data_IF_659434740946
#
_entry.id   IF_659434740946
#
_cell.length_a   1.000
_cell.length_b   1.000
_cell.length_c   1.000
_cell.angle_alpha   90.00
_cell.angle_beta   90.00
_cell.angle_gamma   90.00
#
_symmetry.space_group_name_H-M   'P 1'
#
loop_
_entity.id
_entity.type
_entity.pdbx_description
1 polymer ?
#
# COMPACT_ATOMS: atom_id res chain seq x y z
N UNK A 1 22.97 29.24 -7.66
CA UNK A 1 23.04 27.79 -8.15
C UNK A 1 22.66 26.60 -7.31
N UNK A 2 21.35 26.19 -7.18
CA UNK A 2 20.50 26.04 -5.88
C UNK A 2 19.43 25.57 -6.14
N UNK A 3 18.85 25.07 -7.34
CA UNK A 3 18.00 24.93 -7.54
C UNK A 3 17.47 23.01 -8.35
N UNK A 4 18.94 22.51 -8.82
CA UNK A 4 18.76 21.16 -8.99
C UNK A 4 19.07 19.96 -8.19
N UNK A 5 18.92 20.14 -6.92
CA UNK A 5 19.09 18.85 -6.01
C UNK A 5 17.63 18.40 -5.60
N UNK A 6 16.38 19.62 -5.81
CA UNK A 6 15.36 19.10 -5.09
C UNK A 6 14.52 17.97 -6.26
N UNK A 7 14.90 18.40 -7.70
CA UNK A 7 14.39 17.42 -8.48
C UNK A 7 14.96 15.69 -8.22
N UNK A 8 15.76 15.91 -7.97
CA UNK A 8 16.80 14.73 -7.73
C UNK A 8 16.05 13.53 -6.92
N UNK A 9 15.42 13.86 -5.86
CA UNK A 9 15.29 13.51 -4.76
C UNK A 9 13.81 12.57 -5.07
N UNK A 10 12.99 12.77 -6.04
CA UNK A 10 11.59 12.82 -6.21
C UNK A 10 11.89 12.16 -7.77
N UNK A 11 12.51 12.45 -8.47
CA UNK A 11 12.98 11.58 -9.84
C UNK A 11 13.62 10.45 -9.59
N UNK A 12 14.37 10.29 -8.36
CA UNK A 12 15.30 8.62 -7.86
C UNK A 12 14.00 8.11 -7.26
N UNK A 13 12.99 8.23 -6.76
CA UNK A 13 11.96 7.65 -6.59
C UNK A 13 11.02 7.42 -7.45
N UNK A 14 10.74 7.89 -8.78
CA UNK A 14 10.31 7.46 -10.15
C UNK A 14 11.19 6.71 -10.62
N UNK A 15 12.49 6.65 -10.88
CA UNK A 15 13.37 6.12 -11.76
C UNK A 15 14.21 4.78 -11.24
N UNK A 16 13.78 4.59 -10.38
CA UNK A 16 13.97 3.18 -9.51
C UNK A 16 12.92 2.41 -9.65
N UNK A 17 11.83 2.98 -10.18
CA UNK A 17 10.84 1.61 -10.72
C UNK A 17 10.89 1.31 -12.04
N UNK A 18 11.27 1.94 -12.78
CA UNK A 18 11.48 1.48 -14.30
C UNK A 18 12.69 0.68 -14.62
N UNK A 19 13.91 0.46 -14.34
CA UNK A 19 15.05 0.15 -14.97
C UNK A 19 15.42 -1.11 -14.29
N UNK A 20 15.06 -1.92 -15.37
CA UNK A 20 16.02 -3.15 -15.42
C UNK A 20 15.84 -3.37 -17.10
N UNK A 21 16.74 -3.21 -17.76
CA UNK A 21 16.63 -3.57 -19.39
C UNK A 21 17.20 -4.98 -19.45
N UNK A 22 16.44 -5.70 -20.23
CA UNK A 22 16.95 -6.91 -21.02
C UNK A 22 15.33 -7.84 -21.13
N UNK A 23 15.46 -8.04 -22.24
CA UNK A 23 14.18 -9.24 -23.36
C UNK A 23 12.88 -9.04 -23.80
N UNK A 24 13.62 -7.86 -24.93
CA UNK A 24 12.61 -8.22 -26.10
C UNK A 24 13.12 -9.31 -26.97
N UNK A 25 12.44 -10.61 -27.58
CA UNK A 25 12.68 -10.73 -28.61
C UNK A 25 11.29 -11.62 -29.24
N UNK A 26 10.74 -11.02 -30.69
CA UNK A 26 9.72 -12.04 -30.78
C UNK A 26 10.04 -13.40 -31.37
N UNK A 27 9.24 -14.56 -31.19
CA UNK A 27 9.17 -15.99 -31.71
C UNK A 27 7.82 -16.23 -31.45
N UNK A 28 7.17 -16.90 -32.40
CA UNK A 28 6.77 -16.82 -33.77
C UNK A 28 5.18 -17.80 -34.00
N UNK A 29 4.33 -16.90 -34.48
CA UNK A 29 3.21 -17.84 -34.81
C UNK A 29 3.84 -19.22 -35.80
N UNK A 30 3.24 -20.58 -35.33
CA UNK A 30 2.95 -21.56 -36.25
C UNK A 30 1.87 -22.64 -36.14
N UNK A 31 0.64 -21.75 -37.13
CA UNK A 31 -0.47 -22.71 -37.40
C UNK A 31 0.13 -23.96 -38.41
N UNK A 32 0.05 -25.08 -37.99
CA UNK A 32 -0.60 -25.81 -39.13
C UNK A 32 -1.62 -27.01 -38.50
N UNK A 33 -2.21 -27.17 -39.71
CA UNK A 33 -3.59 -28.54 -39.45
C UNK A 33 -3.21 -30.14 -39.91
N UNK A 34 -4.04 -30.77 -39.41
CA UNK A 34 -4.04 -32.21 -39.83
C UNK A 34 -3.39 -33.45 -39.64
N UNK A 35 -3.69 -34.37 -39.17
CA UNK A 35 -4.86 -35.38 -40.24
C UNK A 35 -4.32 -37.08 -39.15
N UNK A 36 -5.66 -37.22 -39.51
CA UNK A 36 -6.11 -38.27 -38.88
C UNK A 36 -5.37 -39.50 -39.64
N UNK A 37 -4.80 -40.60 -38.59
CA UNK A 37 -4.66 -42.10 -39.67
C UNK A 37 -4.68 -43.09 -38.48
N UNK A 38 -5.78 -43.71 -38.31
CA UNK A 38 -6.22 -45.52 -37.92
C UNK A 38 -5.11 -46.22 -38.08
N UNK A 39 -4.52 -46.95 -37.65
CA UNK A 39 -3.66 -48.66 -37.66
C UNK A 39 -3.01 -49.27 -36.31
N UNK A 40 -4.73 -50.39 -36.01
CA UNK A 40 -4.04 -50.82 -34.85
C UNK A 40 -3.38 -52.26 -35.45
N UNK A 41 -2.53 -52.69 -34.36
CA UNK A 41 -1.48 -53.99 -34.76
C UNK A 41 -1.27 -54.14 -33.05
N UNK A 42 -1.56 -55.09 -32.12
CA UNK A 42 -0.97 -56.09 -30.92
C UNK A 42 0.52 -56.81 -31.84
N UNK A 43 1.13 -56.58 -30.89
CA UNK A 43 2.27 -57.15 -30.88
C UNK A 43 3.56 -57.58 -29.54
N UNK A 44 3.12 -58.17 -28.37
CA UNK A 44 3.74 -58.61 -27.30
C UNK A 44 5.31 -58.53 -27.68
N UNK A 45 6.15 -58.42 -27.26
CA UNK A 45 7.65 -58.52 -27.32
C UNK A 45 8.40 -57.94 -26.40
N UNK A 46 8.60 -58.96 -24.86
CA UNK A 46 9.67 -58.27 -23.82
C UNK A 46 11.24 -58.46 -24.55
N UNK A 47 11.41 -57.28 -24.60
CA UNK A 47 13.32 -57.19 -24.66
C UNK A 47 13.55 -56.23 -23.43
N UNK A 48 14.40 -56.73 -22.49
CA UNK A 48 15.09 -55.55 -21.91
C UNK A 48 16.01 -55.13 -22.55
N UNK A 49 16.57 -54.00 -22.85
CA UNK A 49 17.76 -53.06 -22.94
C UNK A 49 17.68 -51.72 -22.57
N UNK A 50 18.96 -52.15 -21.28
CA UNK A 50 18.84 -50.33 -20.72
C UNK A 50 19.72 -49.05 -22.25
N UNK A 51 19.29 -48.24 -21.84
CA UNK A 51 19.48 -46.86 -21.92
C UNK A 51 19.71 -46.17 -21.37
N UNK A 52 20.98 -45.71 -20.79
CA UNK A 52 21.29 -44.46 -20.25
C UNK A 52 20.44 -43.05 -20.68
N UNK A 53 18.68 -42.93 -20.23
CA UNK A 53 18.47 -41.60 -19.91
C UNK A 53 19.36 -40.59 -19.09
N UNK A 54 20.06 -39.78 -20.02
CA UNK A 54 20.63 -38.78 -19.61
C UNK A 54 19.63 -37.77 -18.88
N UNK A 55 19.73 -37.91 -17.68
CA UNK A 55 18.58 -37.00 -17.24
C UNK A 55 19.31 -35.11 -17.65
N UNK A 56 18.80 -35.04 -18.10
CA UNK A 56 18.60 -32.91 -18.93
C UNK A 56 18.09 -32.66 -17.49
N UNK A 57 18.90 -32.57 -16.48
CA UNK A 57 18.55 -31.55 -15.43
C UNK A 57 19.19 -30.16 -15.63
N UNK A 58 17.68 -29.27 -15.94
CA UNK A 58 17.55 -27.94 -16.56
C UNK A 58 17.95 -27.62 -15.35
N UNK A 59 18.82 -26.08 -14.92
CA UNK A 59 19.00 -25.81 -13.84
C UNK A 59 18.20 -25.44 -12.88
N UNK A 60 18.40 -26.20 -11.62
CA UNK A 60 16.87 -25.99 -10.29
C UNK A 60 17.34 -24.25 -10.43
N UNK A 61 16.39 -23.22 -10.66
CA UNK A 61 16.44 -22.00 -10.44
C UNK A 61 16.59 -21.57 -8.89
N UNK A 62 17.65 -21.18 -8.33
CA UNK A 62 17.35 -20.71 -6.56
C UNK A 62 15.88 -19.98 -6.38
N UNK A 63 15.36 -21.20 -5.89
CA UNK A 63 13.83 -20.87 -4.80
C UNK A 63 14.34 -20.31 -3.90
N UNK A 64 14.29 -19.16 -3.25
CA UNK A 64 14.44 -18.22 -2.26
C UNK A 64 13.20 -19.12 -1.06
N UNK A 65 14.26 -19.31 -0.18
CA UNK A 65 13.10 -19.91 1.19
C UNK A 65 11.60 -18.82 1.80
N UNK A 66 10.59 -19.01 1.59
CA UNK A 66 9.76 -18.33 1.98
C UNK A 66 9.83 -17.47 3.35
N UNK A 67 10.29 -17.86 4.14
CA UNK A 67 11.03 -16.76 5.25
C UNK A 67 12.03 -15.45 5.16
N UNK A 68 13.31 -16.49 4.62
CA UNK A 68 13.65 -15.40 3.67
C UNK A 68 13.18 -14.70 2.72
N UNK A 69 12.43 -15.15 2.13
CA UNK A 69 11.68 -13.62 0.90
C UNK A 69 10.84 -12.74 1.98
N UNK A 70 10.47 -13.84 3.02
CA UNK A 70 9.24 -12.77 4.31
C UNK A 70 10.05 -11.55 4.55
N UNK A 71 11.62 -12.28 5.16
CA UNK A 71 12.77 -11.20 5.46
C UNK A 71 13.16 -9.97 4.87
N UNK A 72 13.40 -10.15 3.70
CA UNK A 72 13.92 -9.13 2.63
C UNK A 72 12.53 -7.99 2.17
N UNK A 73 11.26 -9.12 2.33
CA UNK A 73 10.11 -7.82 2.14
C UNK A 73 9.29 -7.34 3.56
N UNK A 74 10.23 -7.40 3.91
CA UNK A 74 9.54 -6.65 5.82
C UNK A 74 11.01 -5.99 5.73
N UNK A 75 12.21 -6.18 5.35
CA UNK A 75 13.21 -4.84 4.99
C UNK A 75 13.03 -3.60 4.37
N UNK A 76 12.14 -4.01 3.38
CA UNK A 76 11.41 -3.09 2.13
C UNK A 76 10.62 -2.15 2.80
N UNK A 77 9.42 -2.60 3.35
CA UNK A 77 8.37 -2.77 4.00
C UNK A 77 9.08 -2.02 4.88
N UNK A 78 9.64 -2.11 5.68
CA UNK A 78 10.46 -1.33 7.27
C UNK A 78 11.37 0.07 6.54
N UNK A 79 11.75 -0.07 5.91
CA UNK A 79 12.98 1.04 4.81
C UNK A 79 11.56 1.78 5.02
N UNK A 80 10.37 1.61 3.44
CA UNK A 80 9.97 2.67 3.44
C UNK A 80 8.80 3.84 4.46
N UNK A 81 8.60 3.11 5.65
CA UNK A 81 7.85 3.31 6.77
C UNK A 81 8.90 4.44 7.27
N UNK A 82 9.96 3.77 7.29
CA UNK A 82 10.94 4.55 7.98
C UNK A 82 11.59 6.06 7.52
N UNK A 83 11.45 5.81 6.33
CA UNK A 83 11.52 7.18 4.98
C UNK A 83 10.27 7.84 5.40
N UNK A 84 8.98 7.14 5.61
CA UNK A 84 7.95 8.10 5.23
C UNK A 84 7.64 8.93 6.59
N UNK A 85 7.90 8.45 8.00
CA UNK A 85 7.98 9.17 8.99
C UNK A 85 9.14 9.90 9.14
N UNK A 86 10.18 9.96 8.48
CA UNK A 86 11.45 11.26 8.11
C UNK A 86 11.35 11.94 7.69
N UNK A 87 10.38 11.75 6.77
CA UNK A 87 9.80 12.76 5.40
C UNK A 87 9.33 14.01 5.75
N UNK A 88 8.11 14.13 7.03
CA UNK A 88 7.68 15.37 7.47
C UNK A 88 9.12 16.59 7.48
N UNK A 89 10.24 16.16 8.58
CA UNK A 89 11.18 16.88 9.07
C UNK A 89 12.08 17.57 7.75
N UNK A 90 12.33 16.98 6.36
CA UNK A 90 12.74 17.18 5.62
C UNK A 90 12.49 17.77 4.14
N UNK A 91 11.04 17.61 3.93
CA UNK A 91 10.40 17.90 2.90
C UNK A 91 9.22 18.52 2.80
N UNK A 92 9.02 19.78 1.86
CA UNK A 92 7.48 20.23 1.81
C UNK A 92 6.97 19.92 0.36
N UNK A 93 6.23 18.60 0.24
CA UNK A 93 5.28 18.61 -0.32
C UNK A 93 4.33 19.50 -0.76
N UNK A 94 4.22 20.00 -1.94
CA UNK A 94 2.62 20.56 -2.07
C UNK A 94 1.55 20.26 -2.81
N UNK A 95 0.64 20.51 -1.98
CA UNK A 95 -0.79 19.84 -2.18
C UNK A 95 -0.96 19.14 -3.39
N UNK A 96 -1.27 19.75 -4.23
CA UNK A 96 -0.94 18.79 -5.74
C UNK A 96 -0.49 17.43 -6.00
N UNK A 97 0.90 17.38 -5.70
CA UNK A 97 1.71 16.80 -5.49
C UNK A 97 1.31 15.63 -4.78
N UNK A 98 1.34 15.93 -3.46
CA UNK A 98 0.57 14.62 -2.19
C UNK A 98 -0.71 13.90 -2.79
N UNK A 99 -1.75 15.10 -3.40
CA UNK A 99 -2.80 14.30 -4.02
C UNK A 99 -3.14 13.86 -5.17
N UNK A 100 -2.03 14.19 -6.20
CA UNK A 100 -1.34 13.16 -7.30
C UNK A 100 -1.14 11.41 -6.84
N UNK A 101 0.08 11.56 -5.59
CA UNK A 101 0.44 10.64 -5.07
C UNK A 101 -0.32 9.79 -4.55
N UNK A 102 -1.43 10.62 -3.53
CA UNK A 102 -2.47 9.49 -2.95
C UNK A 102 -3.27 8.61 -3.92
N UNK A 103 -3.50 9.98 -4.59
CA UNK A 103 -4.63 9.05 -6.04
C UNK A 103 -4.13 8.30 -6.89
N UNK A 104 -2.77 7.89 -7.33
CA UNK A 104 -1.96 7.18 -8.04
C UNK A 104 -2.03 5.78 -6.96
N UNK A 105 -1.18 6.04 -5.53
CA UNK A 105 -1.67 4.62 -4.86
C UNK A 105 -3.08 3.98 -4.19
N UNK A 106 -4.19 4.89 -4.65
CA UNK A 106 -5.14 4.37 -4.14
C UNK A 106 -5.99 4.07 -5.55
N UNK A 107 -5.97 4.27 -6.12
CA UNK A 107 -6.00 3.41 -7.66
C UNK A 107 -4.97 2.35 -7.57
N UNK A 108 -3.60 1.97 -7.06
CA UNK A 108 -2.49 0.65 -7.09
C UNK A 108 -3.60 -0.24 -6.05
N UNK A 109 -3.73 0.40 -5.01
CA UNK A 109 -4.30 -0.43 -3.98
C UNK A 109 -5.68 -1.08 -4.27
N UNK A 110 -6.94 -0.30 -4.53
CA UNK A 110 -8.15 -0.96 -5.55
C UNK A 110 -7.57 -1.87 -6.17
N UNK A 111 -7.14 -2.05 -7.45
CA UNK A 111 -6.43 -2.41 -8.73
C UNK A 111 -5.52 -4.39 -7.80
N UNK A 112 -4.80 -4.19 -6.49
CA UNK A 112 -4.29 -5.14 -6.55
C UNK A 112 -5.26 -6.09 -5.46
N UNK A 113 -6.30 -5.58 -4.44
CA UNK A 113 -7.41 -5.49 -4.17
C UNK A 113 -8.44 -6.57 -5.28
N UNK A 114 -9.02 -5.96 -5.80
CA UNK A 114 -10.06 -6.84 -6.65
C UNK A 114 -9.37 -7.24 -7.73
N UNK A 115 -8.13 -7.66 -8.56
CA UNK A 115 -7.63 -8.43 -9.33
C UNK A 115 -5.98 -8.96 -8.98
N UNK A 116 -6.17 -9.04 -7.79
CA UNK A 116 -5.19 -10.05 -7.43
C UNK A 116 -5.88 -10.85 -6.29
N UNK A 117 -6.36 -10.08 -5.32
CA UNK A 117 -6.59 -11.09 -3.93
C UNK A 117 -7.83 -11.04 -4.15
N UNK A 118 -8.77 -10.98 -4.91
CA UNK A 118 -10.28 -11.52 -4.95
C UNK A 118 -9.90 -12.79 -5.62
N UNK A 119 -9.09 -12.86 -6.72
CA UNK A 119 -8.90 -14.00 -7.92
C UNK A 119 -8.15 -15.00 -6.91
N UNK A 120 -7.33 -14.94 -5.91
CA UNK A 120 -6.42 -15.78 -5.34
C UNK A 120 -7.49 -16.60 -4.42
N UNK A 121 -8.11 -15.65 -3.48
CA UNK A 121 -9.16 -16.33 -2.71
C UNK A 121 -10.29 -17.04 -3.44
N UNK A 122 -10.66 -16.84 -4.32
CA UNK A 122 -11.17 -17.76 -5.37
C UNK A 122 -10.54 -18.94 -5.98
N UNK A 123 -9.51 -18.75 -6.11
CA UNK A 123 -8.20 -20.05 -6.32
C UNK A 123 -8.43 -20.72 -5.09
N UNK A 124 -8.13 -20.26 -3.88
CA UNK A 124 -8.09 -21.28 -2.52
C UNK A 124 -9.22 -21.70 -1.92
N UNK A 125 -10.19 -20.56 -1.91
CA UNK A 125 -11.58 -21.60 -1.80
C UNK A 125 -12.45 -22.41 -2.69
N UNK A 126 -11.75 -22.01 -4.27
CA UNK A 126 -12.69 -23.06 -4.96
C UNK A 126 -13.90 -22.12 -5.24
N UNK A 127 -14.04 -21.93 -6.72
CA UNK A 127 -15.65 -21.72 -7.57
C UNK A 127 -17.01 -22.05 -6.84
N UNK A 128 -16.86 -22.91 -6.17
CA UNK A 128 -18.22 -23.12 -5.49
C UNK A 128 -18.55 -22.37 -4.48
N UNK A 129 -17.19 -21.69 -3.89
CA UNK A 129 -16.87 -20.83 -2.57
C UNK A 129 -17.50 -19.53 -2.56
N UNK A 130 -18.10 -18.86 -3.66
CA UNK A 130 -18.26 -17.58 -3.46
C UNK A 130 -19.32 -16.85 -2.89
N UNK A 131 -19.98 -17.40 -1.99
CA UNK A 131 -20.75 -17.00 -0.80
C UNK A 131 -19.77 -16.54 0.28
N UNK A 132 -18.91 -17.71 0.26
CA UNK A 132 -18.25 -17.48 1.56
C UNK A 132 -17.00 -16.17 1.30
N UNK A 133 -16.33 -15.80 0.17
CA UNK A 133 -15.56 -15.13 -0.25
C UNK A 133 -16.16 -13.56 -0.32
N UNK A 134 -16.99 -13.52 -0.90
CA UNK A 134 -18.26 -12.60 -0.46
C UNK A 134 -18.53 -12.18 0.63
N UNK A 135 -18.71 -12.64 1.65
CA UNK A 135 -19.16 -12.39 2.88
C UNK A 135 -17.58 -12.25 3.78
N UNK A 136 -16.68 -13.17 3.42
CA UNK A 136 -15.44 -12.12 3.98
C UNK A 136 -14.66 -10.68 3.65
N UNK A 137 -14.78 -10.66 2.05
CA UNK A 137 -14.53 -9.68 1.74
C UNK A 137 -15.82 -7.83 1.97
N UNK A 138 -16.52 -8.66 2.40
CA UNK A 138 -17.72 -7.63 2.79
C UNK A 138 -17.21 -7.57 4.58
N UNK A 139 -17.13 -8.31 5.03
CA UNK A 139 -16.48 -8.13 6.63
C UNK A 139 -15.27 -7.38 6.69
N UNK A 140 -14.44 -7.83 5.42
CA UNK A 140 -13.15 -7.08 5.92
C UNK A 140 -13.52 -5.04 5.06
N UNK A 141 -14.67 -5.07 4.33
CA UNK A 141 -14.55 -4.11 3.96
C UNK A 141 -15.52 -3.35 4.85
N UNK A 142 -16.46 -3.83 5.90
CA UNK A 142 -16.74 -3.10 6.62
C UNK A 142 -16.26 -3.14 8.10
N UNK A 143 -15.50 -4.22 8.51
CA UNK A 143 -14.27 -3.63 9.25
C UNK A 143 -13.68 -2.36 9.62
N UNK A 144 -12.93 -2.25 8.66
CA UNK A 144 -11.99 -1.20 7.78
C UNK A 144 -12.83 0.21 7.57
N UNK A 145 -14.36 -0.10 7.47
CA UNK A 145 -15.00 1.08 7.65
C UNK A 145 -15.18 1.59 9.13
N UNK A 146 -15.66 0.72 9.85
CA UNK A 146 -15.51 0.78 11.24
C UNK A 146 -14.43 1.79 11.64
N UNK A 147 -13.71 1.15 11.39
CA UNK A 147 -11.76 1.50 11.64
C UNK A 147 -11.34 2.88 11.58
N UNK A 148 -11.32 3.21 10.23
CA UNK A 148 -11.77 4.61 9.55
C UNK A 148 -12.56 5.29 10.50
N UNK A 149 -14.07 5.30 10.58
CA UNK A 149 -14.58 6.09 11.36
C UNK A 149 -14.42 6.23 13.24
N UNK A 150 -14.08 5.30 14.21
CA UNK A 150 -13.56 5.07 14.80
C UNK A 150 -12.33 5.71 15.28
N UNK A 151 -11.62 5.91 14.28
CA UNK A 151 -10.14 6.37 14.70
C UNK A 151 -9.41 7.62 13.31
N UNK A 152 -10.29 8.07 12.68
CA UNK A 152 -10.16 8.66 11.95
C UNK A 152 -10.47 10.10 11.61
N UNK A 153 -11.36 10.64 13.13
CA UNK A 153 -11.99 11.94 13.25
C UNK A 153 -11.52 12.87 12.59
N UNK A 154 -12.22 13.86 11.46
CA UNK A 154 -11.80 14.69 10.63
C UNK A 154 -10.83 15.23 10.96
N UNK A 155 -9.42 15.37 10.62
CA UNK A 155 -8.37 16.53 10.71
C UNK A 155 -8.85 17.02 9.93
N UNK A 156 -9.04 18.10 9.53
CA UNK A 156 -8.75 19.10 7.99
C UNK A 156 -7.28 19.32 8.04
N UNK A 157 -6.19 19.36 6.92
CA UNK A 157 -4.75 18.92 7.13
C UNK A 157 -4.55 20.38 7.38
N UNK A 158 -3.28 20.18 8.57
CA UNK A 158 -3.17 21.61 9.17
C UNK A 158 -2.46 22.34 7.83
N UNK A 159 -2.89 23.51 7.81
CA UNK A 159 -2.62 24.94 7.07
C UNK A 159 -1.00 24.97 6.98
N UNK A 160 -0.47 24.31 6.12
CA UNK A 160 0.96 24.79 6.56
C UNK A 160 0.96 26.31 5.82
N UNK A 161 0.87 27.22 6.95
CA UNK A 161 0.76 28.77 6.91
C UNK A 161 2.36 28.75 6.02
N UNK A 162 2.13 28.78 5.24
CA UNK A 162 3.29 29.46 4.47
C UNK A 162 2.75 31.32 4.14
N UNK A 163 3.43 32.26 3.74
CA UNK A 163 3.22 33.26 3.81
C UNK A 163 2.89 34.46 5.48
N UNK A 164 4.17 34.60 5.69
CA UNK A 164 3.77 35.63 6.64
C UNK A 164 5.28 36.32 6.95
N UNK A 165 5.82 36.21 5.86
CA UNK A 165 6.90 37.64 5.91
C UNK A 165 6.85 38.20 4.60
N UNK A 166 7.34 39.97 5.01
CA UNK A 166 7.61 40.79 3.98
C UNK A 166 6.55 41.70 3.22
N UNK A 167 5.76 42.79 3.77
CA UNK A 167 5.50 43.78 3.04
C UNK A 167 5.19 45.09 3.98
N UNK A 168 6.31 45.86 3.57
CA UNK A 168 5.57 47.24 4.40
C UNK A 168 6.84 48.05 5.46
N UNK A 169 7.91 48.59 5.02
CA UNK A 169 8.63 49.52 5.58
C UNK A 169 7.86 51.07 5.54
N UNK A 170 7.86 51.60 6.48
CA UNK A 170 7.90 52.77 6.98
C UNK A 170 7.18 54.04 7.29
N UNK A 171 7.13 55.07 8.30
CA UNK A 171 6.01 55.97 8.89
C UNK A 171 6.61 57.18 7.59
N UNK A 172 5.90 58.22 7.70
CA UNK A 172 5.03 59.34 9.27
C UNK A 172 3.83 59.91 8.85
N UNK A 173 3.35 60.46 10.27
CA UNK A 173 2.82 61.96 10.41
C UNK A 173 1.48 61.98 10.49
N UNK A 174 0.69 62.16 12.09
CA UNK A 174 -0.69 62.84 12.01
C UNK A 174 -1.63 63.39 11.09
N UNK A 175 -2.73 63.35 11.61
CA UNK A 175 -4.22 64.70 11.61
C UNK A 175 -5.09 64.28 12.45
N UNK A 176 -5.75 64.49 13.26
CA UNK A 176 -6.87 64.37 14.19
C UNK A 176 -7.67 65.20 13.91
N UNK A 177 -9.18 64.57 13.78
CA UNK A 177 -10.70 65.28 14.15
C UNK A 177 -11.33 63.63 14.50
N UNK A 178 -11.71 63.58 15.67
CA UNK A 178 -12.68 64.24 16.88
C UNK A 178 -14.49 63.81 16.24
N UNK A 179 -15.14 63.04 17.40
CA UNK A 179 -16.45 62.61 17.63
C UNK A 179 -16.80 61.32 17.83
N UNK A 180 -17.51 60.62 18.72
CA UNK A 180 -18.22 61.11 20.11
C UNK A 180 -17.81 60.12 20.85
N UNK A 181 -17.68 60.38 22.35
CA UNK A 181 -17.37 59.53 23.71
C UNK A 181 -18.26 57.95 24.05
N UNK A 182 -17.62 57.42 24.13
CA UNK A 182 -17.07 57.09 26.08
C UNK A 182 -17.91 56.13 26.51
N UNK A 183 -17.87 55.10 27.80
CA UNK A 183 -16.66 55.30 28.29
C UNK A 183 -16.06 53.87 28.43
N UNK A 184 -14.99 53.68 28.92
CA UNK A 184 -13.97 52.40 29.02
C UNK A 184 -14.76 51.33 30.35
N UNK A 185 -14.22 50.25 29.83
CA UNK A 185 -13.48 48.88 31.07
C UNK A 185 -12.74 48.88 30.81
N UNK A 186 -11.78 48.78 32.08
CA UNK A 186 -10.42 48.52 31.81
C UNK A 186 -10.78 46.96 32.50
N UNK A 187 -10.19 45.41 31.64
CA UNK A 187 -10.19 44.42 32.39
C UNK A 187 -8.86 43.83 32.41
N UNK A 188 -8.01 43.61 33.13
CA UNK A 188 -6.63 43.12 32.88
C UNK A 188 -6.36 42.01 32.16
N UNK A 189 -4.91 41.46 32.32
CA UNK A 189 -4.74 40.20 31.61
C UNK A 189 -4.93 38.69 32.34
N UNK A 190 -5.94 37.97 31.80
CA UNK A 190 -6.14 37.09 31.98
C UNK A 190 -7.30 36.27 31.23
N UNK A 191 -7.40 36.31 29.97
CA UNK A 191 -8.01 35.88 28.92
C UNK A 191 -7.51 34.30 28.49
N UNK A 192 -7.68 33.26 30.02
CA UNK A 192 -7.40 32.02 29.79
C UNK A 192 -7.97 31.48 28.53
N UNK A 193 -7.46 31.10 27.50
CA UNK A 193 -7.50 30.29 26.38
C UNK A 193 -7.36 28.91 26.86
N UNK A 194 -9.04 28.46 27.18
CA UNK A 194 -8.96 26.87 27.10
C UNK A 194 -8.23 26.32 26.01
N UNK A 195 -7.22 25.86 26.52
CA UNK A 195 -6.32 24.66 25.57
C UNK A 195 -7.31 23.39 26.66
N UNK A 196 -8.32 23.20 25.23
CA UNK A 196 -8.85 21.75 25.50
C UNK A 196 -7.87 20.42 25.24
N UNK A 197 -8.13 19.18 25.94
CA UNK A 197 -6.98 18.36 26.36
C UNK A 197 -6.93 17.16 24.92
N UNK A 198 -7.53 18.35 24.10
CA UNK A 198 -8.09 17.06 22.55
C UNK A 198 -6.54 16.63 21.85
N UNK A 199 -5.59 17.29 21.83
CA UNK A 199 -4.33 16.76 21.05
C UNK A 199 -3.36 15.66 21.46
N UNK A 200 -4.06 14.85 22.93
CA UNK A 200 -3.39 13.59 23.59
C UNK A 200 -3.82 12.81 22.49
N UNK A 201 -5.56 13.02 22.67
CA UNK A 201 -6.68 11.84 22.10
C UNK A 201 -6.48 11.50 20.80
N UNK A 202 -6.24 12.32 20.04
CA UNK A 202 -5.96 12.85 18.14
C UNK A 202 -5.11 11.56 17.78
N UNK A 203 -3.08 12.11 17.76
CA UNK A 203 -2.28 10.78 17.29
C UNK A 203 -2.29 9.53 18.16
N UNK A 204 -3.41 9.53 19.48
CA UNK A 204 -2.99 7.65 19.61
C UNK A 204 -4.17 7.59 19.27
N UNK A 205 -5.37 7.61 19.07
CA UNK A 205 -6.89 7.11 18.13
C UNK A 205 -5.99 6.90 17.09
N UNK A 206 -5.62 7.11 16.17
CA UNK A 206 -4.67 7.33 14.67
C UNK A 206 -3.80 6.90 14.70
N UNK A 207 -2.99 6.14 15.41
CA UNK A 207 -1.96 5.64 15.87
C UNK A 207 -2.56 3.94 15.77
N UNK A 208 -3.34 4.06 16.52
CA UNK A 208 -4.33 2.88 16.79
C UNK A 208 -5.04 1.92 15.68
N UNK A 209 -5.57 3.01 15.01
CA UNK A 209 -6.57 2.75 13.83
C UNK A 209 -5.19 2.10 12.92
N UNK A 210 -4.55 2.92 12.24
CA UNK A 210 -3.37 2.85 11.66
C UNK A 210 -2.50 1.52 11.91
N UNK A 211 -2.42 1.27 12.92
CA UNK A 211 -1.76 -0.03 13.89
C UNK A 211 -2.35 -1.16 13.67
N UNK A 212 -3.69 -0.79 13.52
CA UNK A 212 -4.69 -2.75 13.19
C UNK A 212 -4.74 -2.54 11.79
N UNK A 213 -4.62 -1.59 11.41
CA UNK A 213 -4.66 -1.65 9.89
C UNK A 213 -3.13 -2.17 8.97
N UNK A 214 -2.15 -1.39 9.25
CA UNK A 214 -0.74 -2.43 9.18
C UNK A 214 -0.68 -4.05 9.55
N UNK A 215 -1.35 -4.33 10.51
CA UNK A 215 -1.08 -5.41 10.98
C UNK A 215 -2.14 -6.71 9.88
N UNK A 216 -3.25 -6.00 9.11
CA UNK A 216 -3.98 -6.13 8.01
C UNK A 216 -3.25 -6.33 6.93
N UNK A 217 -2.71 -5.53 6.59
CA UNK A 217 -1.18 -5.31 5.71
C UNK A 217 -0.80 -6.94 5.91
N UNK A 218 0.24 -7.05 6.79
CA UNK A 218 0.56 -8.05 7.53
C UNK A 218 -0.08 -9.05 6.77
N UNK A 219 -1.01 -9.22 7.69
CA UNK A 219 -2.12 -10.73 6.99
C UNK A 219 -2.05 -10.78 5.59
N UNK A 220 -2.23 -9.85 4.89
CA UNK A 220 -2.67 -9.83 3.76
C UNK A 220 -1.28 -10.27 2.63
N UNK A 221 -0.03 -10.00 2.90
CA UNK A 221 1.44 -10.60 2.75
C UNK A 221 1.63 -12.20 3.06
N UNK A 222 1.24 -12.36 4.18
CA UNK A 222 1.39 -13.83 5.15
C UNK A 222 0.31 -14.72 4.16
N UNK A 223 -1.20 -14.18 3.74
CA UNK A 223 -1.89 -14.83 3.16
C UNK A 223 -1.06 -15.15 2.08
N UNK A 224 -1.12 -14.13 0.88
CA UNK A 224 -0.47 -14.28 -0.48
C UNK A 224 1.00 -15.41 -0.39
N UNK A 225 1.85 -14.79 0.22
CA UNK A 225 2.80 -16.02 0.75
C UNK A 225 2.67 -17.42 0.73
N UNK A 226 1.40 -17.38 1.54
CA UNK A 226 0.95 -19.02 1.48
C UNK A 226 0.59 -19.31 0.39
N UNK A 227 -0.22 -18.67 -0.27
CA UNK A 227 -1.09 -18.90 -1.53
C UNK A 227 -0.20 -19.58 -2.05
N UNK A 228 0.68 -18.40 -2.75
CA UNK A 228 1.62 -19.04 -4.10
C UNK A 228 2.64 -19.72 -4.34
N UNK A 229 2.79 -19.99 -2.33
CA UNK A 229 4.08 -21.35 -2.43
C UNK A 229 3.48 -22.92 -2.27
N UNK A 230 2.27 -22.70 -2.61
CA UNK A 230 1.75 -24.18 -3.25
C UNK A 230 1.76 -24.54 -4.64
N UNK A 231 1.30 -23.14 -5.34
CA UNK A 231 1.45 -23.56 -6.43
C UNK A 231 2.55 -23.14 -7.77
N UNK A 232 3.52 -21.92 -7.16
CA UNK A 232 4.62 -21.84 -7.91
C UNK A 232 6.37 -21.99 -7.68
N UNK A 233 7.13 -22.34 -8.50
CA UNK A 233 8.48 -21.77 -8.29
C UNK A 233 8.69 -20.98 -8.52
N UNK A 234 8.12 -19.69 -8.37
CA UNK A 234 8.42 -18.38 -8.49
C UNK A 234 9.33 -17.86 -7.84
N UNK A 235 10.24 -16.71 -8.15
CA UNK A 235 11.27 -15.62 -7.22
C UNK A 235 10.88 -14.74 -6.43
N UNK A 236 9.62 -14.59 -7.09
CA UNK A 236 8.52 -13.31 -6.98
C UNK A 236 7.49 -13.78 -6.56
N UNK A 237 7.08 -14.14 -5.59
CA UNK A 237 5.48 -14.16 -4.87
C UNK A 237 5.44 -13.13 -4.21
N UNK A 238 4.11 -12.73 -4.25
CA UNK A 238 3.37 -11.29 -3.47
C UNK A 238 4.24 -10.00 -4.15
N UNK A 239 4.60 -9.64 -4.71
CA UNK A 239 4.75 -8.60 -5.35
C UNK A 239 4.21 -7.10 -5.52
N UNK A 240 2.94 -7.86 -5.96
CA UNK A 240 1.96 -6.72 -6.13
C UNK A 240 1.54 -6.28 -4.72
N UNK A 241 1.00 -7.28 -3.50
CA UNK A 241 1.13 -7.13 -2.46
C UNK A 241 2.30 -5.64 -1.49
N UNK A 242 3.35 -6.18 -2.04
CA UNK A 242 4.84 -6.10 -1.25
C UNK A 242 4.60 -4.23 -2.34
N UNK A 243 4.46 -3.84 -3.59
CA UNK A 243 4.50 -2.70 -4.10
C UNK A 243 3.02 -1.94 -3.40
N UNK A 244 1.99 -2.22 -3.14
CA UNK A 244 1.10 -1.76 -2.53
C UNK A 244 1.36 -1.12 -1.02
N UNK A 245 1.81 -2.14 -0.32
CA UNK A 245 2.19 -1.46 1.36
C UNK A 245 3.37 -0.75 0.81
N UNK A 246 4.57 -0.97 0.61
CA UNK A 246 5.41 -0.32 0.38
C UNK A 246 5.29 1.06 -0.20
N UNK A 247 4.15 1.45 -1.11
CA UNK A 247 4.08 2.83 -1.43
C UNK A 247 3.06 3.66 -0.73
N UNK A 248 2.04 3.07 0.20
CA UNK A 248 1.24 3.54 1.04
C UNK A 248 1.67 3.46 2.31
N UNK A 249 2.41 2.80 3.17
CA UNK A 249 3.15 2.90 4.36
C UNK A 249 3.78 4.32 4.86
N UNK A 250 5.12 4.64 3.65
CA UNK A 250 5.39 6.09 3.91
C UNK A 250 4.41 7.15 4.30
N UNK A 251 2.79 7.19 3.98
CA UNK A 251 2.07 8.00 3.65
C UNK A 251 1.05 7.78 4.98
N UNK A 252 1.15 6.62 5.66
CA UNK A 252 0.72 6.22 6.97
C UNK A 252 1.40 7.11 7.78
N UNK A 253 2.71 7.06 7.46
CA UNK A 253 3.73 7.33 8.63
C UNK A 253 3.82 8.35 8.51
N UNK A 254 3.83 9.13 7.30
CA UNK A 254 3.86 10.57 7.76
C UNK A 254 3.05 11.47 8.34
N UNK A 255 1.75 10.95 8.05
CA UNK A 255 0.23 10.96 8.94
C UNK A 255 0.51 11.23 10.17
N UNK A 256 0.99 9.83 10.88
CA UNK A 256 1.64 9.66 12.45
C UNK A 256 2.47 10.78 12.88
N UNK A 257 3.99 10.66 12.14
CA UNK A 257 4.97 11.47 12.58
C UNK A 257 4.46 12.91 12.41
N UNK A 258 3.71 13.56 11.82
CA UNK A 258 3.27 15.23 11.61
C UNK A 258 1.80 15.41 12.49
N UNK A 259 1.15 14.27 12.86
CA UNK A 259 0.35 14.78 14.58
C UNK A 259 1.43 14.85 15.55
N UNK A 260 2.35 14.02 15.39
CA UNK A 260 2.91 13.27 16.76
C UNK A 260 3.96 14.96 17.38
N UNK A 261 4.72 15.35 15.75
CA UNK A 261 5.32 16.92 15.47
C UNK A 261 4.84 17.91 16.12
N UNK A 262 3.17 18.01 15.72
CA UNK A 262 1.97 19.12 16.23
C UNK A 262 2.04 18.71 17.79
N UNK A 263 1.60 17.98 18.20
CA UNK A 263 1.59 17.67 19.50
C UNK A 263 2.41 17.65 20.65
N UNK A 264 4.03 18.78 19.59
CA UNK A 264 4.92 18.96 20.66
C UNK A 264 5.99 17.31 21.08
N UNK A 265 6.11 15.79 20.52
CA UNK A 265 6.76 14.72 20.74
C UNK A 265 8.31 15.18 20.37
N UNK A 266 9.25 14.81 21.61
CA UNK A 266 10.50 14.46 21.13
C UNK A 266 10.64 13.83 19.62
N UNK A 267 12.09 14.31 18.78
CA UNK A 267 12.19 13.24 17.88
C UNK A 267 12.70 12.07 18.23
N UNK A 268 12.94 11.55 19.02
CA UNK A 268 13.45 10.50 19.81
C UNK A 268 11.81 9.18 19.98
N UNK A 269 10.96 9.61 20.58
CA UNK A 269 9.33 9.15 20.63
C UNK A 269 8.45 9.49 19.31
N UNK A 270 8.81 9.87 18.26
CA UNK A 270 8.35 9.47 17.17
C UNK A 270 9.30 9.06 16.23
N UNK A 271 10.64 8.24 16.22
CA UNK A 271 10.79 7.58 15.93
C UNK A 271 10.95 6.26 16.63
N UNK A 272 10.43 6.43 17.60
CA UNK A 272 10.52 4.79 18.84
C UNK A 272 9.22 4.44 18.07
N UNK A 273 7.84 5.73 17.79
CA UNK A 273 6.45 5.05 17.32
C UNK A 273 6.32 4.55 16.04
N UNK A 274 7.49 5.52 14.81
CA UNK A 274 7.50 4.67 13.29
C UNK A 274 8.14 3.67 13.39
N UNK A 275 9.19 3.44 14.22
CA UNK A 275 9.62 1.83 14.52
C UNK A 275 8.76 0.72 14.68
N UNK A 276 8.21 1.32 15.74
CA UNK A 276 6.97 0.15 15.94
C UNK A 276 6.06 0.04 15.03
N UNK A 277 5.54 1.12 14.36
CA UNK A 277 4.97 0.88 12.96
C UNK A 277 5.12 0.39 12.05
N UNK A 278 6.58 0.57 11.78
CA UNK A 278 7.26 -0.55 10.75
C UNK A 278 7.43 -1.75 10.68
N UNK A 279 7.44 -2.44 12.18
CA UNK A 279 7.28 -3.57 12.31
C UNK A 279 6.17 -3.98 12.32
N UNK A 280 5.17 -3.30 12.75
CA UNK A 280 3.62 -4.50 12.87
C UNK A 280 3.48 -5.30 11.67
N UNK A 281 3.34 -4.65 10.43
CA UNK A 281 3.46 -5.66 9.16
C UNK A 281 4.06 -6.86 9.02
N UNK A 282 5.40 -6.66 9.37
CA UNK A 282 6.25 -7.76 9.23
C UNK A 282 6.02 -9.00 10.51
N UNK A 283 4.83 -8.59 11.45
CA UNK A 283 4.72 -8.93 12.94
C UNK A 283 3.15 -9.95 12.21
N UNK A 284 2.36 -9.03 11.69
CA UNK A 284 1.27 -9.91 11.23
C UNK A 284 1.44 -10.81 10.17
N UNK A 285 2.61 -10.41 9.18
CA UNK A 285 2.56 -11.38 8.49
C UNK A 285 3.49 -12.78 8.89
N UNK A 286 4.09 -12.55 9.34
CA UNK A 286 5.20 -13.69 10.41
C UNK A 286 3.84 -14.51 11.20
N UNK A 287 3.29 -13.91 12.06
CA UNK A 287 2.44 -14.53 12.63
C UNK A 287 1.23 -15.43 11.81
N UNK A 288 0.30 -14.33 10.67
CA UNK A 288 -0.62 -15.43 10.15
C UNK A 288 0.09 -16.77 9.33
N UNK A 289 1.72 -16.35 8.75
CA UNK A 289 2.50 -17.73 8.33
C UNK A 289 2.18 -19.09 9.34
N UNK A 290 2.78 -18.18 10.87
CA UNK A 290 3.05 -19.15 11.78
C UNK A 290 1.57 -19.99 12.19
N UNK A 291 0.76 -19.11 12.02
CA UNK A 291 -1.01 -19.77 12.49
C UNK A 291 -1.15 -20.49 11.60
N UNK A 292 -1.14 -20.11 9.97
CA UNK A 292 -1.50 -21.13 9.20
C UNK A 292 -0.59 -22.66 9.04
N UNK A 293 0.39 -22.27 9.32
CA UNK A 293 1.63 -23.69 8.64
C UNK A 293 1.65 -24.63 10.17
N UNK A 294 0.69 -24.07 11.18
CA UNK A 294 0.16 -24.98 12.03
C UNK A 294 -1.13 -26.01 11.72
N UNK A 295 -1.68 -25.83 10.43
CA UNK A 295 -2.93 -26.75 10.48
C UNK A 295 -2.87 -27.50 8.97
N UNK A 296 -2.95 -28.46 9.95
CA UNK A 296 -3.07 -29.63 8.88
C UNK A 296 -4.39 -30.18 8.10
N UNK A 297 -5.27 -29.68 7.94
CA UNK A 297 -6.53 -29.97 7.23
C UNK A 297 -7.15 -27.86 7.31
N UNK A 298 -7.15 -27.72 6.72
CA UNK A 298 -8.15 -26.44 6.24
C UNK A 298 -7.76 -24.88 6.08
N UNK A 299 -5.92 -25.38 5.73
CA UNK A 299 -4.68 -24.24 5.32
C UNK A 299 -5.62 -23.24 4.20
N UNK A 300 -5.69 -23.65 3.05
CA UNK A 300 -6.08 -23.25 1.79
C UNK A 300 -7.80 -22.46 2.43
N UNK A 301 -8.66 -22.82 2.96
CA UNK A 301 -9.83 -22.31 2.96
C UNK A 301 -9.76 -20.85 4.13
N UNK A 302 -8.44 -21.39 5.27
CA UNK A 302 -8.25 -19.97 6.09
C UNK A 302 -7.52 -18.87 5.45
N UNK A 303 -6.72 -19.21 4.28
CA UNK A 303 -5.80 -18.34 3.36
C UNK A 303 -6.64 -17.79 2.47
N UNK A 304 -7.61 -18.24 1.92
CA UNK A 304 -8.61 -17.77 1.10
C UNK A 304 -9.80 -16.48 1.63
N UNK A 305 -9.95 -16.90 2.84
CA UNK A 305 -11.04 -16.17 4.04
C UNK A 305 -9.59 -14.98 4.31
N UNK A 306 -8.77 -15.15 4.30
CA UNK A 306 -7.98 -13.85 4.36
C UNK A 306 -7.35 -13.39 3.35
N UNK A 307 -7.48 -13.74 2.01
CA UNK A 307 -7.68 -12.91 1.18
C UNK A 307 -8.33 -12.00 0.75
N UNK A 308 -9.54 -12.89 0.48
CA UNK A 308 -10.91 -12.24 0.48
C UNK A 308 -11.32 -10.80 1.06
N UNK A 309 -11.11 -11.21 2.82
CA UNK A 309 -10.93 -10.24 3.85
C UNK A 309 -10.14 -8.68 3.48
N UNK A 310 -9.02 -9.14 3.12
CA UNK A 310 -7.65 -8.21 2.68
C UNK A 310 -7.96 -7.02 1.72
N UNK A 311 -8.97 -7.69 0.30
CA UNK A 311 -9.40 -7.77 -0.76
C UNK A 311 -10.53 -6.37 -0.36
N UNK A 312 -11.54 -6.59 0.72
CA UNK A 312 -12.53 -5.62 1.12
C UNK A 312 -11.73 -4.38 1.83
N UNK A 313 -10.76 -5.10 2.97
CA UNK A 313 -9.97 -3.99 3.56
C UNK A 313 -9.84 -2.84 2.82
N UNK A 314 -8.59 -3.19 1.69
CA UNK A 314 -7.93 -2.48 0.49
C UNK A 314 -8.81 -1.85 -0.45
N UNK A 315 -10.04 -2.29 -0.74
CA UNK A 315 -11.27 -1.77 -1.59
C UNK A 315 -11.59 -0.07 -0.47
N UNK A 316 -12.08 -0.97 0.73
CA UNK A 316 -12.44 0.09 1.64
C UNK A 316 -11.41 1.38 1.75
N UNK A 317 -10.04 1.39 2.19
CA UNK A 317 -9.10 2.28 2.07
C UNK A 317 -9.05 3.17 0.96
N UNK A 318 -9.21 2.14 -0.19
CA UNK A 318 -8.85 3.29 -2.00
C UNK A 318 -10.03 3.87 -1.89
N UNK A 319 -11.21 3.75 -1.51
CA UNK A 319 -12.48 3.99 -1.66
C UNK A 319 -12.26 5.63 -0.70
N UNK A 320 -12.35 5.48 0.93
CA UNK A 320 -12.18 6.27 1.40
C UNK A 320 -10.71 7.48 0.97
N UNK A 321 -9.98 6.67 0.84
CA UNK A 321 -8.75 7.83 0.69
C UNK A 321 -9.05 8.65 -1.01
N UNK A 322 -9.63 8.00 -1.65
CA UNK A 322 -10.16 9.18 -3.12
C UNK A 322 -11.17 10.23 -3.07
N UNK A 323 -12.39 9.25 -2.48
CA UNK A 323 -13.56 10.16 -2.25
C UNK A 323 -12.86 11.63 -2.17
N UNK A 324 -12.86 11.80 -1.01
CA UNK A 324 -12.59 13.74 -0.48
C UNK A 324 -11.87 14.40 -1.46
N UNK A 325 -11.01 13.66 -1.67
CA UNK A 325 -9.94 13.99 -3.24
C UNK A 325 -10.33 14.90 -4.68
N UNK A 326 -11.55 13.69 -4.88
CA UNK A 326 -12.64 13.97 -5.94
C UNK A 326 -13.88 15.36 -5.98
N UNK A 327 -14.00 15.24 -4.80
CA UNK A 327 -15.67 15.82 -4.39
C UNK A 327 -15.21 17.17 -4.06
N UNK A 328 -13.85 17.85 -3.56
CA UNK A 328 -13.19 19.19 -2.94
C UNK A 328 -12.40 19.74 -3.66
N UNK A 329 -11.79 19.42 -4.17
CA UNK A 329 -11.04 19.38 -5.68
C UNK A 329 -11.28 19.77 -7.19
N UNK A 330 -12.31 20.10 -7.54
CA UNK A 330 -12.90 20.57 -8.95
C UNK A 330 -11.92 21.13 -9.98
N UNK A 331 -10.89 21.69 -9.58
CA UNK A 331 -9.93 22.45 -10.49
C UNK A 331 -8.66 21.19 -11.20
N UNK A 332 -8.49 20.30 -10.50
CA UNK A 332 -7.87 18.83 -10.97
C UNK A 332 -8.13 17.65 -11.12
N UNK A 333 -9.63 17.62 -11.23
CA UNK A 333 -10.16 15.98 -11.31
C UNK A 333 -9.71 15.39 -12.72
N UNK A 334 -9.11 16.11 -13.59
CA UNK A 334 -8.35 15.12 -14.80
C UNK A 334 -7.67 14.45 -14.43
N UNK A 335 -6.78 15.23 -14.02
CA UNK A 335 -5.49 14.81 -13.71
C UNK A 335 -5.13 14.17 -12.47
N UNK A 336 -6.09 14.30 -11.14
CA UNK A 336 -6.45 13.01 -10.60
C UNK A 336 -6.53 11.37 -11.01
N UNK A 337 -8.19 11.78 -11.63
CA UNK A 337 -8.44 10.39 -12.74
C UNK A 337 -7.16 9.65 -13.30
N UNK A 338 -6.91 10.28 -13.82
CA UNK A 338 -5.48 10.34 -14.67
C UNK A 338 -4.59 9.02 -14.01
N UNK A 339 -4.04 9.82 -12.72
CA UNK A 339 -3.10 9.64 -11.46
C UNK A 339 -4.13 7.90 -11.28
N UNK A 340 -5.06 7.87 -11.17
CA UNK A 340 -5.91 6.84 -10.29
C UNK A 340 -5.57 5.38 -11.57
N UNK A 341 -5.94 5.68 -12.57
CA UNK A 341 -5.99 5.18 -13.93
C UNK A 341 -4.74 4.76 -13.83
N UNK A 342 -3.63 5.30 -13.72
CA UNK A 342 -2.34 5.06 -13.84
C UNK A 342 -2.06 3.80 -12.73
N UNK A 343 -2.26 3.93 -11.57
CA UNK A 343 -2.14 3.07 -10.40
C UNK A 343 -3.04 1.99 -11.04
N UNK A 344 -4.39 1.54 -11.00
CA UNK A 344 -5.00 0.74 -11.61
C UNK A 344 -4.02 -0.04 -13.12
N UNK A 345 -3.74 0.65 -13.66
CA UNK A 345 -3.12 0.08 -14.93
C UNK A 345 -1.81 -0.72 -14.43
N UNK A 346 -1.16 -0.26 -13.82
CA UNK A 346 0.02 -0.58 -12.64
C UNK A 346 -0.07 -1.94 -12.06
N UNK A 347 -1.37 -1.88 -11.28
CA UNK A 347 -1.67 -3.59 -10.80
C UNK A 347 -1.80 -4.23 -11.82
N UNK A 348 -2.96 -3.85 -12.76
CA UNK A 348 -2.60 -4.71 -13.93
C UNK A 348 -1.61 -5.50 -14.42
N UNK A 349 -0.79 -4.19 -14.79
CA UNK A 349 0.67 -4.83 -15.39
C UNK A 349 1.30 -5.73 -14.45
N UNK A 350 1.07 -5.81 -13.12
CA UNK A 350 1.88 -6.67 -12.22
C UNK A 350 1.44 -8.19 -12.25
N UNK A 351 0.22 -8.20 -12.85
CA UNK A 351 -0.17 -9.39 -13.34
C UNK A 351 0.47 -10.51 -14.16
N UNK A 352 1.15 -9.84 -15.24
CA UNK A 352 2.06 -10.43 -16.08
C UNK A 352 3.49 -10.81 -15.37
N UNK A 353 3.61 -10.26 -14.44
CA UNK A 353 5.01 -10.62 -13.72
C UNK A 353 4.65 -11.38 -12.74
N UNK A 354 3.28 -12.36 -12.11
CA UNK A 354 3.07 -13.62 -11.41
C UNK A 354 2.61 -14.40 -12.76
N UNK A 355 2.74 -15.93 -12.26
CA UNK A 355 3.04 -16.91 -12.94
C UNK A 355 1.56 -17.49 -13.62
N UNK A 356 1.36 -17.70 -14.79
CA UNK A 356 0.73 -17.84 -15.78
C UNK A 356 -0.83 -18.23 -15.78
N UNK A 357 -0.68 -18.98 -14.30
CA UNK A 357 -2.17 -20.06 -13.80
C UNK A 357 -2.97 -19.74 -13.87
N UNK A 358 -3.20 -17.71 -13.98
CA UNK A 358 -4.74 -17.46 -13.64
C UNK A 358 -5.20 -16.65 -14.49
N UNK A 359 -5.41 -17.26 -16.03
CA UNK A 359 -5.69 -16.73 -17.24
C UNK A 359 -6.53 -18.22 -17.88
N UNK A 360 -7.52 -18.68 -17.40
CA UNK A 360 -8.33 -19.68 -17.80
C UNK A 360 -9.73 -19.56 -17.73
#
# INVERSE_FOLDING_TARGET
MKSSTRAAGVTVLAVCLLGLPGFLSPVSAAEDATAEHNHEHTHDHSHEHGSDAESDHAPSQPTMNRWSLLGLYSLIIAAASLFGGWLPAHVKLSHLQFQLVMSAIGGLILGIGVLHLLPHAVHEIGRDGVDTIAKWMLAGMVMMFFLLRAFHVHHHQPEINADAEDEARNPPVDLAVIGHAEPVHLHGPNCDHSHTPESRLSWLGIFFGLAVHTLLDGLALGATMQAEATHSAATFVGVGILMAIALHKPLDSLSITTLMMNAGKSSTARWAVNLVYALLCPIGAAAFMLGVGRMDLGGHFVVGCALAFSAGVFICISLADLLPEMEFHSHHRVRLSIALLLGIALAWGIGFLEPAHLHH
#
